data_IF_450042570404
#
_entry.id   IF_450042570404
#
_cell.length_a   1.000
_cell.length_b   1.000
_cell.length_c   1.000
_cell.angle_alpha   90.00
_cell.angle_beta   90.00
_cell.angle_gamma   90.00
#
_symmetry.space_group_name_H-M   'P 1'
#
loop_
_entity.id
_entity.type
_entity.pdbx_description
1 polymer ?
#
# COMPACT_ATOMS: atom_id res chain seq x y z
N UNK A 1 -7.25 -15.94 -11.45
CA UNK A 1 -7.45 -14.37 -11.85
C UNK A 1 -6.91 -13.46 -12.95
N UNK A 2 -5.26 -13.33 -12.25
CA UNK A 2 -4.41 -12.74 -13.62
C UNK A 2 -4.52 -13.24 -14.65
N UNK A 3 -4.84 -14.77 -15.00
CA UNK A 3 -4.54 -14.80 -16.06
C UNK A 3 -5.80 -14.63 -17.19
N UNK A 4 -6.91 -14.03 -16.95
CA UNK A 4 -8.26 -13.71 -17.06
C UNK A 4 -7.92 -12.10 -17.27
N UNK A 5 -7.49 -11.16 -16.69
CA UNK A 5 -6.93 -10.02 -17.26
C UNK A 5 -5.84 -10.13 -18.07
N UNK A 6 -5.18 -10.94 -18.38
CA UNK A 6 -3.78 -10.90 -18.94
C UNK A 6 -4.57 -11.69 -20.75
N UNK A 7 -5.63 -12.58 -20.58
CA UNK A 7 -6.25 -12.88 -21.87
C UNK A 7 -7.07 -12.09 -22.33
N UNK A 8 -7.91 -11.16 -21.09
CA UNK A 8 -8.68 -9.84 -22.08
C UNK A 8 -7.93 -8.83 -22.33
N UNK A 9 -6.35 -8.93 -22.09
CA UNK A 9 -5.48 -7.90 -22.57
C UNK A 9 -4.92 -8.21 -24.06
N UNK A 10 -4.65 -9.55 -24.36
CA UNK A 10 -4.36 -10.02 -25.24
C UNK A 10 -5.33 -10.21 -26.88
N UNK A 11 -6.73 -10.37 -26.26
CA UNK A 11 -8.38 -10.47 -27.01
C UNK A 11 -9.21 -8.74 -27.56
N UNK A 12 -8.74 -8.23 -26.29
CA UNK A 12 -9.62 -6.97 -26.52
C UNK A 12 -9.23 -6.37 -27.79
N UNK A 13 -10.14 -6.04 -28.98
CA UNK A 13 -9.98 -4.86 -29.89
C UNK A 13 -10.82 -3.62 -29.41
N UNK A 14 -9.98 -2.55 -29.36
CA UNK A 14 -10.18 -0.86 -28.95
C UNK A 14 -10.68 -0.29 -30.16
N UNK A 15 -9.89 -0.54 -31.57
CA UNK A 15 -9.86 0.21 -32.60
C UNK A 15 -8.57 0.57 -32.26
N UNK A 16 -8.19 1.82 -33.25
CA UNK A 16 -6.98 2.27 -33.75
C UNK A 16 -6.61 3.91 -32.48
N UNK A 17 -7.62 4.52 -32.00
CA UNK A 17 -7.72 5.39 -31.30
C UNK A 17 -7.72 5.37 -29.68
N UNK A 18 -7.88 4.38 -28.99
CA UNK A 18 -8.43 3.98 -27.55
C UNK A 18 -7.17 2.82 -27.78
N UNK A 19 -6.48 2.90 -26.38
CA UNK A 19 -5.79 2.10 -25.63
C UNK A 19 -6.02 1.04 -24.32
N UNK A 20 -6.05 0.25 -24.10
CA UNK A 20 -6.04 -0.41 -22.26
C UNK A 20 -5.62 0.55 -21.72
N UNK A 21 -5.86 0.54 -20.30
CA UNK A 21 -5.28 1.45 -19.01
C UNK A 21 -4.98 0.47 -18.46
N UNK A 22 -4.07 0.86 -16.99
CA UNK A 22 -3.56 -0.20 -16.18
C UNK A 22 -4.88 -0.86 -15.68
N UNK A 23 -4.95 -2.02 -15.49
CA UNK A 23 -6.44 -3.04 -15.18
C UNK A 23 -6.27 -3.15 -13.04
N UNK A 24 -5.03 -2.52 -12.67
CA UNK A 24 -4.65 -2.32 -11.54
C UNK A 24 -3.74 -3.99 -11.48
N UNK A 25 -3.03 -4.69 -12.46
CA UNK A 25 -2.02 -5.46 -12.71
C UNK A 25 -1.06 -5.40 -12.11
N UNK A 26 -0.39 -4.54 -11.48
CA UNK A 26 0.80 -4.24 -10.88
C UNK A 26 1.00 -5.83 -9.95
N UNK A 27 1.83 -6.50 -10.25
CA UNK A 27 2.46 -7.86 -9.90
C UNK A 27 2.46 -7.83 -8.75
N UNK A 28 2.41 -7.26 -7.62
CA UNK A 28 2.34 -7.53 -6.15
C UNK A 28 1.31 -7.69 -6.03
N UNK A 29 0.17 -7.23 -6.02
CA UNK A 29 -0.97 -6.72 -5.11
C UNK A 29 -2.30 -8.13 -6.30
N UNK A 30 -1.87 -8.49 -7.64
CA UNK A 30 -2.53 -9.70 -8.24
C UNK A 30 -2.30 -10.91 -7.61
N UNK A 31 -0.89 -11.13 -7.20
CA UNK A 31 -0.50 -12.22 -6.81
C UNK A 31 -1.17 -12.69 -5.60
N UNK A 32 -1.26 -11.82 -4.69
CA UNK A 32 -1.79 -11.46 -3.24
C UNK A 32 -3.46 -12.18 -3.46
N UNK A 33 -4.00 -11.74 -4.73
CA UNK A 33 -5.42 -12.01 -4.77
C UNK A 33 -5.44 -13.23 -5.16
N UNK A 34 -4.64 -13.96 -5.79
CA UNK A 34 -4.81 -15.11 -6.39
C UNK A 34 -5.03 -16.16 -5.25
N UNK A 35 -4.35 -16.46 -4.49
CA UNK A 35 -4.23 -17.36 -3.64
C UNK A 35 -5.38 -17.39 -2.34
N UNK A 36 -6.44 -16.28 -2.46
CA UNK A 36 -7.01 -16.34 -1.64
C UNK A 36 -8.67 -16.21 -2.24
N UNK A 37 -9.51 -17.04 -1.34
CA UNK A 37 -11.12 -17.37 -2.03
C UNK A 37 -12.04 -15.78 -1.61
N UNK A 38 -11.86 -15.40 -2.61
CA UNK A 38 -12.73 -13.92 -2.88
C UNK A 38 -13.23 -14.35 -3.91
N UNK A 39 -14.53 -13.74 -3.94
CA UNK A 39 -15.17 -13.98 -5.71
C UNK A 39 -14.78 -13.17 -6.51
N UNK A 40 -14.60 -13.23 -8.10
CA UNK A 40 -13.86 -12.54 -9.32
C UNK A 40 -14.14 -11.07 -8.69
N UNK A 41 -15.54 -9.94 -8.93
CA UNK A 41 -15.69 -9.20 -8.46
C UNK A 41 -15.29 -8.60 -7.42
N UNK A 42 -14.87 -8.73 -6.68
CA UNK A 42 -14.32 -8.48 -5.72
C UNK A 42 -13.16 -8.38 -5.29
N UNK A 43 -11.79 -9.35 -6.11
CA UNK A 43 -10.79 -9.32 -7.16
C UNK A 43 -10.29 -8.29 -7.87
N UNK A 44 -11.43 -8.32 -8.53
CA UNK A 44 -11.00 -7.10 -9.68
C UNK A 44 -11.71 -5.32 -8.96
N UNK A 45 -12.53 -5.21 -7.82
CA UNK A 45 -12.35 -4.30 -7.44
C UNK A 45 -11.18 -3.49 -6.05
N UNK A 46 -10.15 -5.11 -5.53
CA UNK A 46 -9.26 -4.62 -4.86
C UNK A 46 -7.86 -4.43 -5.85
N UNK A 47 -8.18 -5.00 -7.21
CA UNK A 47 -7.02 -4.80 -7.54
C UNK A 47 -6.47 -3.21 -8.01
N UNK A 48 -7.41 -2.28 -8.25
CA UNK A 48 -7.64 -0.92 -7.86
C UNK A 48 -7.29 -0.24 -6.37
N UNK A 49 -7.05 -1.15 -5.51
CA UNK A 49 -7.08 -0.76 -4.48
C UNK A 49 -5.32 -0.25 -4.11
N UNK A 50 -5.21 1.51 -3.86
CA UNK A 50 -3.74 1.44 -3.84
C UNK A 50 -2.69 1.02 -2.83
N UNK A 51 -2.95 -0.33 -2.84
CA UNK A 51 -1.97 -1.00 -1.84
C UNK A 51 -0.84 -0.68 -1.95
N UNK A 52 0.27 -0.85 -1.03
CA UNK A 52 1.64 -0.43 -0.82
C UNK A 52 2.75 -2.11 -1.14
N UNK A 53 3.11 -1.36 -2.32
CA UNK A 53 3.99 -2.45 -2.69
C UNK A 53 5.73 -1.90 -2.77
N UNK A 54 6.14 -3.09 -3.00
CA UNK A 54 7.69 -2.91 -2.59
C UNK A 54 8.54 -2.14 -1.06
N UNK A 55 7.79 -2.73 -0.16
CA UNK A 55 8.01 -2.52 1.10
C UNK A 55 7.69 -3.23 1.92
N UNK A 56 8.30 -4.36 2.54
CA UNK A 56 7.99 -5.48 3.31
C UNK A 56 6.77 -5.30 4.27
N UNK A 57 6.66 -4.16 5.13
CA UNK A 57 6.16 -3.98 6.20
C UNK A 57 4.30 -3.46 5.28
N UNK A 58 4.76 -2.71 4.93
CA UNK A 58 3.36 -2.36 3.88
C UNK A 58 2.68 -3.85 3.67
N UNK A 59 3.34 -4.20 2.48
CA UNK A 59 3.23 -5.74 2.31
C UNK A 59 2.33 -6.23 3.28
N UNK A 60 3.16 -6.75 4.17
CA UNK A 60 2.42 -7.68 5.34
C UNK A 60 0.92 -7.18 5.60
N UNK A 61 0.90 -5.66 6.43
CA UNK A 61 -0.44 -4.85 6.63
C UNK A 61 -1.25 -5.30 5.27
N UNK A 62 -1.29 -4.46 3.82
CA UNK A 62 -1.77 -5.26 2.87
C UNK A 62 -2.41 -6.57 3.02
N UNK A 63 -1.37 -7.18 2.97
CA UNK A 63 -1.95 -9.11 2.86
C UNK A 63 -3.07 -9.34 4.04
N UNK A 64 -2.80 -8.85 5.13
CA UNK A 64 -3.42 -8.82 6.45
C UNK A 64 -5.27 -8.38 6.11
N UNK A 65 -5.00 -7.40 5.82
CA UNK A 65 -6.41 -6.47 5.61
C UNK A 65 -7.42 -7.18 4.07
N UNK A 66 -6.32 -7.82 3.47
CA UNK A 66 -6.93 -8.69 2.31
C UNK A 66 -7.77 -10.10 2.64
N UNK A 67 -7.00 -10.40 3.55
CA UNK A 67 -6.89 -11.90 4.32
C UNK A 67 -8.21 -11.94 5.31
N UNK A 68 -8.44 -10.21 6.08
CA UNK A 68 -9.78 -10.32 7.03
C UNK A 68 -11.09 -10.02 5.53
N UNK A 69 -10.84 -9.22 5.16
CA UNK A 69 -12.20 -9.60 4.10
C UNK A 69 -12.08 -11.19 3.15
N UNK A 70 -11.24 -12.13 2.90
CA UNK A 70 -11.28 -13.35 2.64
C UNK A 70 -12.11 -14.21 3.25
N UNK A 71 -11.34 -14.13 5.12
CA UNK A 71 -12.46 -14.55 5.90
C UNK A 71 -14.07 -14.09 6.60
N UNK A 72 -14.28 -12.76 5.78
CA UNK A 72 -15.42 -12.25 6.57
C UNK A 72 -15.38 -11.65 7.74
N UNK A 73 -14.14 -11.20 8.28
CA UNK A 73 -13.60 -11.25 9.47
C UNK A 73 -13.79 -9.46 9.16
N UNK A 74 -14.39 -8.61 10.42
CA UNK A 74 -14.11 -7.44 10.56
C UNK A 74 -12.73 -7.18 11.15
N UNK A 75 -12.12 -5.94 9.88
CA UNK A 75 -10.51 -5.51 10.07
C UNK A 75 -10.93 -4.09 10.69
N UNK A 76 -10.04 -3.85 11.58
CA UNK A 76 -9.86 -2.58 12.79
C UNK A 76 -8.34 -2.37 12.28
N UNK A 77 -8.17 -0.77 12.10
CA UNK A 77 -7.20 -0.28 12.44
C UNK A 77 -5.74 -0.93 13.13
N UNK A 78 -6.54 -0.88 15.09
CA UNK A 78 -5.76 -1.41 15.58
C UNK A 78 -5.19 -3.23 15.36
N UNK A 79 -5.73 -3.88 14.59
CA UNK A 79 -5.28 -5.04 14.59
C UNK A 79 -4.13 -5.09 13.59
N UNK A 80 -4.00 -3.96 12.86
CA UNK A 80 -3.23 -4.24 11.73
C UNK A 80 -2.07 -3.65 11.93
N UNK A 81 -1.59 -2.54 12.90
CA UNK A 81 -0.55 -1.50 13.34
C UNK A 81 -0.91 -0.34 14.56
N UNK A 82 0.38 -0.14 14.99
CA UNK A 82 0.12 0.95 15.98
C UNK A 82 0.84 2.24 15.80
N UNK A 83 -0.09 3.51 15.36
CA UNK A 83 1.04 4.45 15.02
C UNK A 83 1.33 4.82 16.04
N UNK A 84 3.01 5.41 16.36
CA UNK A 84 3.79 6.08 17.35
C UNK A 84 3.18 7.48 18.01
N UNK A 85 3.79 7.57 18.89
CA UNK A 85 2.77 8.67 19.94
C UNK A 85 3.69 9.77 19.80
N UNK A 86 4.83 9.87 19.64
CA UNK A 86 5.81 10.80 19.44
C UNK A 86 6.69 11.22 18.04
N UNK A 87 7.05 12.00 17.42
CA UNK A 87 7.13 12.63 16.00
C UNK A 87 8.61 11.64 15.90
N UNK A 88 8.93 11.57 14.83
CA UNK A 88 9.94 10.48 14.01
C UNK A 88 11.07 11.76 14.49
N UNK A 89 11.99 10.86 15.12
CA UNK A 89 13.24 11.70 15.28
C UNK A 89 14.68 11.17 14.35
N UNK A 90 14.68 10.18 13.12
CA UNK A 90 15.19 9.82 12.69
C UNK A 90 15.05 8.99 10.91
N UNK A 91 15.57 9.91 9.75
CA UNK A 91 15.01 9.26 8.67
C UNK A 91 13.90 8.08 8.48
N UNK A 92 14.53 7.35 8.58
CA UNK A 92 14.10 5.28 9.05
C UNK A 92 12.52 5.74 9.41
N UNK A 93 12.65 6.18 10.87
CA UNK A 93 11.42 6.18 11.48
C UNK A 93 10.34 6.94 10.68
N UNK A 94 10.77 8.14 9.95
CA UNK A 94 9.67 8.58 9.20
C UNK A 94 9.40 7.99 8.02
N UNK A 95 10.38 7.19 7.40
CA UNK A 95 10.21 6.38 6.15
C UNK A 95 8.93 5.24 6.77
N UNK A 96 9.19 4.58 7.84
CA UNK A 96 8.18 3.94 8.61
C UNK A 96 6.77 4.48 8.61
N UNK A 97 6.43 5.86 9.33
CA UNK A 97 5.34 7.02 8.95
C UNK A 97 4.85 6.91 8.02
N UNK A 98 6.08 7.00 6.87
CA UNK A 98 5.19 7.12 5.36
C UNK A 98 4.96 6.07 5.15
N UNK A 99 4.93 4.78 5.41
CA UNK A 99 4.40 3.56 5.08
C UNK A 99 2.91 3.43 5.63
N UNK A 100 3.07 3.65 7.13
CA UNK A 100 1.77 3.29 7.78
C UNK A 100 0.58 4.25 7.43
N UNK A 101 0.90 5.73 6.21
CA UNK A 101 0.25 6.55 5.86
C UNK A 101 -0.49 5.91 4.36
N UNK A 102 -0.13 5.28 3.57
CA UNK A 102 -0.08 4.40 2.61
C UNK A 102 -0.80 3.51 2.85
N UNK A 103 -0.49 2.62 4.27
CA UNK A 103 -1.70 1.60 4.66
C UNK A 103 -3.15 2.32 4.84
N UNK A 104 -2.60 3.67 5.50
CA UNK A 104 -4.44 4.08 5.86
C UNK A 104 -4.86 4.48 4.65
N UNK A 105 -4.67 4.83 3.76
CA UNK A 105 -4.74 5.23 2.52
C UNK A 105 -5.43 3.92 2.01
N UNK A 106 -5.04 3.00 1.76
CA UNK A 106 -5.66 1.83 1.34
C UNK A 106 -6.64 1.13 1.95
N UNK A 107 -6.76 1.19 3.32
CA UNK A 107 -7.54 0.89 4.33
C UNK A 107 -9.01 1.78 4.15
N UNK A 108 -8.47 3.63 4.03
CA UNK A 108 -9.87 3.89 3.77
C UNK A 108 -10.78 3.85 2.05
N UNK A 109 -10.26 3.72 1.19
CA UNK A 109 -10.21 3.28 0.38
C UNK A 109 -11.30 1.88 0.47
N UNK A 110 -10.76 0.80 0.60
CA UNK A 110 -11.03 -0.53 1.19
C UNK A 110 -12.59 -0.22 2.00
N UNK A 111 -12.69 0.85 2.82
CA UNK A 111 -13.88 0.74 3.61
C UNK A 111 -15.11 1.80 2.93
N UNK A 112 -14.94 2.51 1.67
CA UNK A 112 -15.74 3.10 1.09
C UNK A 112 -16.38 2.07 0.00
N UNK A 113 -15.61 0.81 -0.39
CA UNK A 113 -16.25 -0.15 -1.29
C UNK A 113 -17.01 -1.35 -0.07
N UNK A 114 -16.07 -1.83 0.83
CA UNK A 114 -16.32 -2.90 1.52
C UNK A 114 -16.88 -2.84 3.29
N UNK A 115 -17.92 -1.83 3.15
CA UNK A 115 -18.00 -0.74 4.52
C UNK A 115 -18.25 -2.41 5.92
N UNK A 116 -18.57 -3.56 5.14
CA UNK A 116 -18.71 -4.35 5.99
C UNK A 116 -18.11 -5.43 7.06
N UNK A 117 -16.61 -5.10 6.38
CA UNK A 117 -15.00 -5.60 6.56
C UNK A 117 -14.53 -4.35 7.00
N UNK A 118 -14.56 -3.25 6.74
CA UNK A 118 -13.47 -2.20 7.21
C UNK A 118 -14.52 -1.13 7.59
N UNK A 119 -14.65 -1.36 9.72
CA UNK A 119 -15.70 -0.88 9.92
C UNK A 119 -15.33 0.56 10.38
N UNK A 120 -13.81 0.69 10.58
CA UNK A 120 -13.45 1.84 11.32
C UNK A 120 -13.31 2.99 10.63
N UNK A 121 -13.76 3.54 9.57
CA UNK A 121 -13.48 4.78 8.87
C UNK A 121 -13.28 5.73 9.45
N UNK A 122 -14.05 6.54 10.41
CA UNK A 122 -13.50 7.63 11.28
C UNK A 122 -12.49 7.38 11.53
N UNK A 123 -12.03 6.47 12.40
CA UNK A 123 -10.85 5.95 13.13
C UNK A 123 -9.73 6.21 12.49
N UNK A 124 -9.77 5.55 11.14
CA UNK A 124 -8.69 5.50 9.99
C UNK A 124 -8.21 6.90 9.46
N UNK A 125 -9.77 7.84 9.14
CA UNK A 125 -9.46 9.33 9.17
C UNK A 125 -8.52 9.97 10.02
N UNK A 126 -8.98 9.75 11.29
CA UNK A 126 -7.99 10.65 12.84
C UNK A 126 -6.68 9.71 12.40
N UNK A 127 -6.73 8.60 12.48
CA UNK A 127 -5.14 8.21 12.21
C UNK A 127 -4.28 8.85 11.48
N UNK A 128 -5.10 8.46 9.82
CA UNK A 128 -4.28 9.73 9.00
C UNK A 128 -3.92 10.92 9.21
N UNK A 129 -4.82 11.74 9.92
CA UNK A 129 -4.16 13.29 10.06
C UNK A 129 -3.68 12.84 11.08
N UNK A 130 -3.47 12.62 12.18
CA UNK A 130 -2.67 12.21 13.20
C UNK A 130 -1.15 11.63 12.75
N UNK A 131 -1.00 10.73 11.65
CA UNK A 131 -0.05 10.21 10.67
C UNK A 131 0.27 11.94 10.23
N UNK A 132 -0.20 12.46 9.24
CA UNK A 132 0.21 13.62 8.27
C UNK A 132 0.94 14.52 9.44
N UNK A 133 0.53 14.77 10.66
CA UNK A 133 0.62 16.04 11.70
C UNK A 133 2.71 15.24 12.28
N UNK A 134 2.74 14.25 12.38
CA UNK A 134 3.61 13.60 13.03
C UNK A 134 4.65 13.42 11.49
N UNK A 135 4.32 13.37 10.78
CA UNK A 135 4.94 13.52 9.37
C UNK A 135 5.97 14.82 8.88
N UNK A 136 5.09 16.01 9.25
CA UNK A 136 5.43 17.12 9.14
C UNK A 136 6.09 17.70 10.36
N UNK A 137 6.00 17.10 11.34
CA UNK A 137 7.04 17.94 12.43
C UNK A 137 8.49 16.88 12.66
N UNK A 138 8.38 15.50 12.17
CA UNK A 138 9.49 14.76 11.75
C UNK A 138 10.15 15.37 10.56
N UNK A 139 9.86 16.35 9.50
CA UNK A 139 10.49 16.50 8.59
C UNK A 139 10.86 18.11 8.99
N UNK A 140 10.11 18.89 9.82
CA UNK A 140 10.80 19.83 10.44
C UNK A 140 11.77 19.59 11.01
N UNK A 141 11.86 18.69 12.38
CA UNK A 141 12.68 18.31 13.12
C UNK A 141 14.43 18.15 12.29
N UNK A 142 13.85 16.80 11.28
CA UNK A 142 15.20 16.33 10.24
C UNK A 142 16.11 17.38 9.68
N UNK A 143 15.25 18.47 9.21
CA UNK A 143 15.40 19.55 8.37
C UNK A 143 16.26 20.43 8.91
N UNK A 144 16.43 20.65 10.34
CA UNK A 144 17.05 21.46 11.31
C UNK A 144 18.16 20.80 11.69
N UNK A 145 18.36 19.75 12.35
CA UNK A 145 19.54 18.39 11.84
C UNK A 145 20.19 18.16 10.96
N UNK A 146 20.03 18.25 9.28
CA UNK A 146 20.52 17.98 8.07
C UNK A 146 21.67 18.66 7.62
N UNK A 147 22.72 18.36 7.51
CA UNK A 147 23.64 18.93 6.13
C UNK A 147 22.86 18.12 4.94
N UNK A 148 22.68 18.56 4.08
CA UNK A 148 22.27 18.00 2.77
C UNK A 148 22.81 16.94 2.48
N UNK A 149 24.27 16.23 2.47
CA UNK A 149 25.50 15.47 2.03
C UNK A 149 24.33 14.00 2.67
N UNK A 150 24.23 14.31 3.67
CA UNK A 150 23.55 12.70 4.52
C UNK A 150 22.51 12.31 3.99
N UNK A 151 21.40 13.20 3.84
CA UNK A 151 20.05 12.34 3.40
C UNK A 151 20.40 12.00 1.86
N UNK A 152 21.08 12.77 0.73
CA UNK A 152 21.45 12.22 -0.12
C UNK A 152 22.31 10.42 -0.37
N UNK A 153 22.50 10.35 1.11
CA UNK A 153 23.50 8.48 1.68
C UNK A 153 22.40 7.74 1.85
N UNK A 154 21.27 8.37 2.19
CA UNK A 154 20.52 7.56 2.92
C UNK A 154 19.47 7.35 1.81
N UNK A 155 19.08 8.17 0.50
CA UNK A 155 18.28 8.18 -0.48
C UNK A 155 19.08 7.02 -1.67
N UNK A 156 20.46 7.00 -1.71
CA UNK A 156 21.11 6.04 -2.35
C UNK A 156 21.60 4.58 -2.12
N UNK A 157 21.39 4.19 -0.62
CA UNK A 157 21.11 3.36 -0.16
C UNK A 157 20.09 2.63 -0.23
N UNK A 158 19.12 3.23 -0.06
CA UNK A 158 17.65 2.77 0.15
C UNK A 158 17.50 2.24 -2.10
N UNK A 159 18.02 2.65 -2.41
CA UNK A 159 18.12 2.61 -4.04
C UNK A 159 19.20 1.47 -4.27
N UNK A 160 19.98 1.59 -3.82
CA UNK A 160 20.84 0.01 -3.74
C UNK A 160 20.36 -1.55 -3.12
N UNK A 161 19.38 -1.03 -2.01
CA UNK A 161 18.86 -2.04 -1.54
C UNK A 161 17.25 -2.59 -2.70
N UNK A 162 16.69 -1.87 -3.28
CA UNK A 162 15.50 -1.75 -3.58
C UNK A 162 16.41 -2.72 -5.27
N UNK A 163 17.69 -2.27 -5.77
CA UNK A 163 18.53 -3.09 -6.86
C UNK A 163 18.87 -4.19 -6.59
N UNK A 164 19.02 -4.48 -4.96
CA UNK A 164 19.31 -6.00 -4.72
C UNK A 164 18.25 -7.04 -4.97
N UNK A 165 17.04 -7.11 -4.59
CA UNK A 165 16.14 -7.87 -5.08
C UNK A 165 16.10 -8.75 -5.84
N UNK A 166 16.46 -10.22 -5.99
CA UNK A 166 16.44 -10.29 -7.16
C UNK A 166 15.41 -10.64 -7.98
N UNK A 167 15.23 -10.43 -9.11
CA UNK A 167 13.61 -10.48 -10.41
C UNK A 167 13.79 -11.70 -10.32
N UNK A 168 12.14 -12.18 -10.30
CA UNK A 168 12.16 -13.31 -10.40
C UNK A 168 12.17 -14.30 -11.74
N UNK A 169 12.74 -15.13 -11.75
CA UNK A 169 13.45 -15.54 -12.74
C UNK A 169 12.16 -15.99 -13.94
N UNK A 170 12.39 -15.20 -15.12
CA UNK A 170 11.89 -15.83 -16.41
C UNK A 170 11.27 -17.15 -16.59
#
# INVERSE_FOLDING_TARGET
FTEILSLFEITCDLGQDLCLGDMGTGRGTCVLLNDLQLSIADKYMMSFAPLVERDIIGEKICANMVSYHAEDKECRISDLFTLPTAPPTSPDALVTLEIYHKCLMAYLWLSYKFPATYVEQQVAQEAKEKCEDLIEQGLIHLKLDSNPSVLNQVYKKRRKNLAKIPTPSE
#
